data_IF_902297324274
#
_entry.id   IF_902297324274
#
_cell.length_a   1.000
_cell.length_b   1.000
_cell.length_c   1.000
_cell.angle_alpha   90.00
_cell.angle_beta   90.00
_cell.angle_gamma   90.00
#
_symmetry.space_group_name_H-M   'P 1'
#
loop_
_entity.id
_entity.type
_entity.pdbx_description
1 polymer ?
#
# COMPACT_ATOMS: atom_id res chain seq x y z
N UNK A 1 -18.33 1.49 4.19
CA UNK A 1 -16.51 1.97 4.29
C UNK A 1 -16.33 1.49 3.15
N UNK A 2 -15.55 2.05 2.51
CA UNK A 2 -14.46 1.53 0.91
C UNK A 2 -13.72 0.68 1.43
N UNK A 3 -13.26 0.05 0.82
CA UNK A 3 -12.04 -0.87 1.04
C UNK A 3 -11.10 -0.37 0.60
N UNK A 4 -11.19 0.18 -0.51
CA UNK A 4 -10.43 0.79 -1.23
C UNK A 4 -10.24 2.81 -1.11
N UNK A 5 -9.06 3.44 -1.18
CA UNK A 5 -9.02 4.58 -1.35
C UNK A 5 -7.85 4.93 -2.31
N UNK A 6 -8.53 5.56 -3.68
CA UNK A 6 -7.74 5.56 -5.05
C UNK A 6 -7.41 6.91 -4.90
N UNK A 7 -6.13 7.33 -5.20
CA UNK A 7 -5.75 8.61 -5.17
C UNK A 7 -4.27 8.76 -6.04
N UNK A 8 -4.24 10.31 -6.49
CA UNK A 8 -3.07 11.10 -7.12
C UNK A 8 -2.43 11.99 -6.46
N UNK A 9 -1.10 12.29 -6.44
CA UNK A 9 -0.58 12.91 -5.48
C UNK A 9 1.05 12.77 -6.25
N UNK A 10 1.38 14.43 -5.90
CA UNK A 10 2.37 14.52 -6.15
C UNK A 10 3.57 13.80 -4.45
N UNK A 11 5.15 14.36 -4.79
CA UNK A 11 5.70 14.50 -3.70
C UNK A 11 5.76 14.98 -2.71
N UNK A 12 5.38 16.09 -2.95
CA UNK A 12 4.96 16.95 -1.81
C UNK A 12 3.26 16.79 -1.56
N UNK A 13 2.78 16.26 -2.07
CA UNK A 13 1.57 15.99 -1.49
C UNK A 13 1.89 14.36 -0.56
N UNK A 14 2.66 13.98 -1.18
CA UNK A 14 3.03 12.64 -0.05
C UNK A 14 3.28 13.20 0.94
N UNK A 15 4.65 14.07 0.92
CA UNK A 15 5.25 14.59 2.27
C UNK A 15 4.26 14.94 3.24
N UNK A 16 3.02 15.54 3.24
CA UNK A 16 2.20 16.16 4.12
C UNK A 16 1.51 14.62 4.80
N UNK A 17 1.01 13.75 3.77
CA UNK A 17 0.08 12.92 3.71
C UNK A 17 1.17 11.92 4.91
N UNK A 18 2.38 11.72 4.66
CA UNK A 18 3.51 10.93 5.38
C UNK A 18 3.23 11.46 7.08
N UNK A 19 3.33 13.16 7.14
CA UNK A 19 3.52 13.20 8.40
C UNK A 19 2.82 12.78 8.83
N UNK A 20 1.40 13.26 8.24
CA UNK A 20 -0.17 12.71 8.98
C UNK A 20 -0.01 11.47 10.01
N UNK A 21 0.53 10.39 8.63
CA UNK A 21 0.16 8.78 8.76
C UNK A 21 1.41 9.04 10.37
N UNK A 22 2.75 9.47 10.91
CA UNK A 22 3.54 9.56 11.77
C UNK A 22 2.33 9.83 13.10
N UNK A 23 2.03 10.75 12.24
CA UNK A 23 1.07 11.54 13.48
C UNK A 23 0.46 10.49 14.14
N UNK A 24 -0.35 9.53 13.55
CA UNK A 24 -1.15 8.90 14.31
C UNK A 24 -1.19 7.20 14.37
N UNK A 25 0.75 6.92 14.62
CA UNK A 25 1.26 5.83 15.05
C UNK A 25 1.16 4.93 14.44
N UNK A 26 1.30 5.51 12.93
CA UNK A 26 0.95 4.54 11.58
C UNK A 26 2.48 4.61 11.25
N UNK A 27 3.40 3.44 11.29
CA UNK A 27 4.35 2.75 10.41
C UNK A 27 4.87 2.19 9.16
N UNK A 28 5.10 2.64 8.21
CA UNK A 28 5.11 1.77 6.84
C UNK A 28 6.24 0.56 6.90
N UNK A 29 5.70 -0.70 6.88
CA UNK A 29 6.77 -1.62 6.60
C UNK A 29 6.97 -2.21 5.38
N UNK A 30 8.21 -2.63 5.00
CA UNK A 30 8.41 -3.22 3.41
C UNK A 30 7.43 -4.11 3.16
N UNK A 31 6.83 -3.90 1.85
CA UNK A 31 6.45 -5.45 1.28
C UNK A 31 6.90 -6.73 0.93
N UNK A 32 8.29 -6.94 0.86
CA UNK A 32 9.23 -7.52 1.04
C UNK A 32 9.60 -8.45 1.91
N UNK A 33 9.52 -9.43 2.36
CA UNK A 33 10.84 -10.20 3.44
C UNK A 33 11.88 -10.02 2.77
N UNK A 34 12.85 -9.48 3.63
CA UNK A 34 14.07 -9.21 3.37
C UNK A 34 15.02 -9.16 4.80
N UNK A 35 16.26 -9.29 4.94
CA UNK A 35 16.46 -9.20 6.11
C UNK A 35 17.63 -7.69 5.96
N UNK A 36 16.20 -7.03 6.41
CA UNK A 36 17.13 -4.93 6.17
C UNK A 36 17.70 -4.93 7.44
N UNK A 37 18.64 -3.95 7.44
CA UNK A 37 19.80 -3.63 8.68
C UNK A 37 18.80 -2.90 9.03
N UNK A 38 18.63 -2.56 10.48
CA UNK A 38 18.48 -0.68 11.13
C UNK A 38 18.47 0.25 10.34
N UNK A 39 19.91 0.57 9.75
CA UNK A 39 19.84 1.74 9.17
C UNK A 39 18.96 1.73 7.53
N UNK A 40 18.68 0.54 6.96
CA UNK A 40 17.81 0.61 6.08
C UNK A 40 16.59 0.41 6.18
N UNK A 41 15.91 -0.34 7.09
CA UNK A 41 14.90 0.16 7.25
C UNK A 41 14.35 1.25 7.50
N UNK A 42 15.14 2.22 8.56
CA UNK A 42 14.92 3.39 9.44
C UNK A 42 14.84 4.72 7.85
N UNK A 43 16.03 4.19 6.82
CA UNK A 43 15.73 4.58 5.18
C UNK A 43 14.59 4.57 4.73
N UNK A 44 13.97 3.35 4.55
CA UNK A 44 12.71 2.71 3.66
C UNK A 44 11.90 3.71 4.55
N UNK A 45 11.21 3.75 5.69
CA UNK A 45 10.36 4.31 6.36
C UNK A 45 10.32 5.76 6.36
N UNK A 46 11.56 6.32 5.98
CA UNK A 46 11.69 7.79 5.66
C UNK A 46 11.24 8.63 4.78
N UNK A 47 11.40 7.74 3.52
CA UNK A 47 11.38 7.90 2.14
C UNK A 47 9.78 7.48 1.79
N UNK A 48 9.21 8.87 1.23
CA UNK A 48 7.89 8.88 1.02
C UNK A 48 7.65 8.50 -0.47
N UNK A 49 8.16 8.11 -0.91
CA UNK A 49 8.00 7.22 -2.21
C UNK A 49 7.95 5.50 -2.13
N UNK A 50 8.24 5.26 -1.13
CA UNK A 50 7.96 3.58 -1.03
C UNK A 50 6.69 3.14 -0.34
N UNK A 51 6.37 2.31 -1.21
CA UNK A 51 5.10 1.31 -0.73
C UNK A 51 5.19 0.31 0.28
N UNK A 52 4.33 -0.43 0.64
CA UNK A 52 4.22 -1.25 1.88
C UNK A 52 3.01 -1.30 2.13
N UNK A 53 3.15 -1.52 3.48
CA UNK A 53 2.25 -2.20 4.51
C UNK A 53 2.10 -1.07 6.04
N UNK A 54 1.00 0.05 5.86
CA UNK A 54 0.95 0.07 7.24
C UNK A 54 0.74 -0.65 8.32
N UNK A 55 1.50 -0.45 9.71
CA UNK A 55 0.94 -1.10 11.09
C UNK A 55 0.88 -0.36 11.81
N UNK A 56 0.28 -0.39 12.80
CA UNK A 56 -0.13 0.32 13.82
C UNK A 56 0.52 0.22 15.31
N UNK A 57 1.06 -1.83 15.10
CA UNK A 57 2.29 -2.08 16.31
C UNK A 57 3.47 -1.72 15.89
N UNK A 58 4.15 -1.72 17.01
CA UNK A 58 5.72 -1.37 17.26
C UNK A 58 6.15 -2.54 16.45
N UNK A 59 7.86 -2.56 15.86
CA UNK A 59 8.59 -3.44 14.95
C UNK A 59 8.57 -5.09 15.97
N UNK A 60 8.90 -4.79 17.40
CA UNK A 60 8.88 -5.67 18.03
C UNK A 60 7.61 -6.69 18.78
N UNK A 61 6.37 -6.09 18.07
CA UNK A 61 5.08 -7.02 18.03
C UNK A 61 4.81 -7.54 16.74
N UNK A 62 5.27 -6.97 15.47
CA UNK A 62 5.31 -7.62 14.07
C UNK A 62 5.91 -9.35 14.54
N UNK A 63 4.87 -10.21 13.49
CA UNK A 63 5.59 -11.11 13.62
C UNK A 63 6.96 -11.07 12.39
N UNK A 64 8.19 -11.17 12.88
CA UNK A 64 9.03 -10.62 12.26
C UNK A 64 9.11 -11.34 10.70
N UNK A 65 9.50 -10.47 9.72
CA UNK A 65 9.89 -10.85 8.41
C UNK A 65 11.74 -11.47 8.65
N UNK A 66 11.66 -12.59 8.61
CA UNK A 66 12.92 -13.24 8.50
C UNK A 66 12.76 -14.21 9.73
N UNK A 67 14.15 -14.99 10.54
CA UNK A 67 14.59 -16.30 10.28
C UNK A 67 13.63 -16.77 11.77
N UNK A 68 13.03 -17.58 11.43
CA UNK A 68 12.66 -18.19 10.33
C UNK A 68 11.62 -17.41 9.43
N UNK A 69 12.03 -17.20 8.16
CA UNK A 69 11.08 -16.68 7.36
C UNK A 69 9.91 -16.64 7.52
N UNK A 70 8.66 -15.77 7.99
CA UNK A 70 7.62 -15.91 7.70
C UNK A 70 7.43 -15.01 6.99
N UNK A 71 6.29 -15.60 5.99
CA UNK A 71 5.72 -14.55 4.70
C UNK A 71 4.62 -13.35 5.12
N UNK A 72 4.77 -12.38 4.54
CA UNK A 72 3.38 -11.17 4.99
C UNK A 72 2.42 -12.05 4.64
N UNK A 73 2.08 -12.72 4.33
CA UNK A 73 0.75 -13.93 3.60
C UNK A 73 0.29 -14.40 5.19
N UNK A 74 1.37 -14.84 5.44
CA UNK A 74 1.41 -15.97 6.82
C UNK A 74 1.31 -14.92 8.26
N UNK A 75 2.02 -13.77 8.26
CA UNK A 75 1.69 -13.00 9.13
C UNK A 75 0.59 -12.98 9.74
N UNK A 76 0.43 -12.92 11.19
CA UNK A 76 -1.31 -12.32 11.99
C UNK A 76 -0.74 -11.26 12.27
N UNK A 77 -0.48 -10.24 11.31
CA UNK A 77 -0.20 -8.90 11.99
C UNK A 77 -1.42 -8.09 10.92
N UNK A 78 -1.65 -7.30 12.10
CA UNK A 78 -2.96 -6.46 11.20
C UNK A 78 -2.39 -5.06 10.80
N UNK A 79 -2.47 -5.28 9.30
CA UNK A 79 -1.89 -4.47 8.02
C UNK A 79 -2.78 -3.71 7.40
N UNK A 80 -2.44 -2.46 6.83
CA UNK A 80 -3.62 -2.21 5.65
C UNK A 80 -2.15 -1.81 4.44
N UNK A 81 -2.72 -2.18 3.50
CA UNK A 81 -1.93 -2.10 2.02
C UNK A 81 -2.22 -0.68 1.97
N UNK A 82 -0.67 -0.11 1.20
CA UNK A 82 -0.28 1.18 0.67
C UNK A 82 0.46 0.92 -0.02
N UNK A 83 0.19 1.68 -1.73
CA UNK A 83 0.89 1.57 -3.13
C UNK A 83 0.98 3.03 -3.14
N UNK A 84 1.87 4.30 -2.93
CA UNK A 84 2.07 5.66 -3.49
C UNK A 84 1.80 5.88 -4.64
N UNK A 85 1.06 6.84 -4.65
CA UNK A 85 1.13 7.36 -6.19
C UNK A 85 2.15 8.24 -6.55
N UNK A 86 2.33 8.16 -7.94
CA UNK A 86 3.96 8.96 -8.58
C UNK A 86 3.47 9.96 -9.49
N UNK A 87 4.24 11.23 -9.39
CA UNK A 87 4.22 11.79 -10.44
C UNK A 87 5.60 11.57 -10.87
N UNK A 88 4.94 11.77 -12.56
CA UNK A 88 6.73 11.28 -13.44
C UNK A 88 6.33 12.24 -14.94
N UNK A 89 6.56 13.10 -15.06
CA UNK A 89 5.86 14.49 -15.94
C UNK A 89 6.39 13.92 -17.56
N UNK A 90 5.12 14.10 -18.04
CA UNK A 90 3.57 14.67 -17.86
C UNK A 90 2.84 13.96 -17.04
N UNK A 91 3.11 12.48 -16.37
CA UNK A 91 2.23 11.56 -15.78
C UNK A 91 1.98 11.85 -14.28
N UNK A 92 0.90 11.71 -14.47
CA UNK A 92 -0.01 11.47 -12.81
C UNK A 92 -0.29 10.05 -12.85
N UNK A 93 0.47 9.19 -12.26
CA UNK A 93 0.47 7.69 -11.69
C UNK A 93 -0.57 7.63 -10.77
N UNK A 94 -1.47 6.77 -10.43
CA UNK A 94 -2.64 6.86 -9.17
C UNK A 94 -1.82 5.61 -8.24
N UNK A 95 -1.80 6.00 -7.06
CA UNK A 95 -2.02 4.83 -6.25
C UNK A 95 -2.91 4.67 -5.24
N UNK A 96 -2.95 3.51 -4.21
CA UNK A 96 -3.83 3.41 -3.19
C UNK A 96 -4.06 3.01 -1.98
N UNK A 97 -4.93 3.28 -1.08
CA UNK A 97 -4.76 2.50 0.32
C UNK A 97 -5.73 1.28 0.21
N UNK A 98 -5.69 0.28 0.82
CA UNK A 98 -6.74 -0.85 0.74
C UNK A 98 -6.14 -1.27 2.03
N UNK A 99 -7.79 -1.57 2.33
CA UNK A 99 -8.31 -2.42 3.92
C UNK A 99 -8.54 -3.32 3.78
N UNK A 100 -7.35 -4.56 4.20
CA UNK A 100 -7.60 -5.77 3.83
C UNK A 100 -8.55 -6.04 4.52
N UNK A 101 -10.30 -6.72 4.43
CA UNK A 101 -10.84 -7.18 5.59
C UNK A 101 -11.27 -8.58 5.60
N UNK A 102 -9.99 -9.08 4.87
CA UNK A 102 -10.09 -11.27 4.86
C UNK A 102 -10.01 -11.45 5.94
N UNK A 103 -9.53 -11.08 7.05
CA UNK A 103 -10.17 -11.95 8.41
C UNK A 103 -9.74 -11.01 9.23
N UNK A 104 -11.49 -11.34 10.09
CA UNK A 104 -12.50 -10.28 10.68
C UNK A 104 -11.62 -9.75 11.93
N UNK A 105 -10.95 -10.12 12.78
CA UNK A 105 -10.39 -9.89 13.73
C UNK A 105 -9.32 -8.88 13.42
N UNK A 106 -8.61 -9.40 12.33
CA UNK A 106 -7.49 -8.00 12.05
C UNK A 106 -7.86 -6.53 11.13
N UNK A 107 -9.38 -6.72 10.52
CA UNK A 107 -10.36 -5.67 9.91
C UNK A 107 -10.98 -5.10 11.20
N UNK A 108 -11.45 -5.55 12.53
CA UNK A 108 -11.63 -4.87 13.51
C UNK A 108 -10.36 -4.16 14.42
N UNK A 109 -9.53 -4.74 14.05
CA UNK A 109 -8.22 -3.59 14.69
C UNK A 109 -7.51 -2.54 13.72
N UNK A 110 -7.74 -2.98 12.32
CA UNK A 110 -7.22 -1.78 11.57
C UNK A 110 -8.23 -0.84 10.91
N UNK A 111 -9.90 -1.05 10.60
CA UNK A 111 -10.95 -0.53 10.89
C UNK A 111 -10.76 1.27 11.46
N UNK A 112 -10.28 1.41 12.91
CA UNK A 112 -9.75 2.60 13.01
C UNK A 112 -9.03 3.51 12.37
N UNK A 113 -7.86 3.00 12.62
CA UNK A 113 -6.81 3.42 11.83
C UNK A 113 -6.98 3.66 10.11
N UNK A 114 -7.61 3.17 9.29
CA UNK A 114 -7.72 3.01 7.91
C UNK A 114 -8.77 3.99 7.85
N UNK A 115 -10.30 4.24 8.75
CA UNK A 115 -11.11 5.32 9.21
C UNK A 115 -10.06 6.94 9.29
N UNK A 116 -9.30 7.00 10.16
CA UNK A 116 -8.44 7.91 9.91
C UNK A 116 -7.38 8.46 9.04
N UNK A 117 -7.19 7.24 8.36
CA UNK A 117 -6.29 7.69 6.60
C UNK A 117 -7.39 8.48 6.22
N UNK A 118 -8.87 7.53 5.93
CA UNK A 118 -9.66 7.96 4.74
C UNK A 118 -10.18 9.60 5.09
N UNK A 119 -10.23 9.93 6.27
CA UNK A 119 -10.60 10.93 6.92
C UNK A 119 -10.29 11.77 6.88
N UNK A 120 -8.86 11.79 6.58
CA UNK A 120 -7.87 12.91 6.17
C UNK A 120 -7.21 13.41 4.79
N UNK A 121 -7.26 12.46 3.95
CA UNK A 121 -7.48 12.23 2.74
C UNK A 121 -8.77 13.26 2.44
N UNK A 122 -9.89 12.59 2.45
CA UNK A 122 -11.26 13.26 2.70
C UNK A 122 -11.43 14.79 3.01
N UNK A 123 -10.39 14.97 4.07
CA UNK A 123 -10.66 16.52 4.41
C UNK A 123 -9.63 17.46 3.86
N UNK A 124 -8.41 16.97 3.09
CA UNK A 124 -6.97 17.62 2.63
C UNK A 124 -7.14 17.90 1.22
N UNK A 125 -7.55 16.66 0.97
CA UNK A 125 -7.85 16.14 -0.90
C UNK A 125 -9.13 16.81 -1.21
N UNK A 126 -9.00 16.58 -3.09
CA UNK A 126 -9.99 17.27 -3.67
C UNK A 126 -10.59 15.74 -4.43
N UNK A 127 -11.76 15.51 -4.20
CA UNK A 127 -12.32 14.05 -4.38
C UNK A 127 -12.70 14.38 -5.82
N UNK A 128 -12.43 13.71 -6.61
CA UNK A 128 -13.30 13.78 -8.27
C UNK A 128 -14.56 12.73 -8.27
N UNK A 129 -15.39 13.41 -8.75
CA UNK A 129 -17.02 13.16 -8.50
C UNK A 129 -17.10 11.88 -10.04
N UNK A 130 -16.13 12.20 -11.03
CA UNK A 130 -16.42 11.07 -12.08
C UNK A 130 -16.28 9.68 -11.94
N UNK A 131 -14.84 9.43 -11.07
CA UNK A 131 -14.04 8.17 -10.86
C UNK A 131 -13.73 8.30 -9.30
N UNK A 132 -14.19 9.28 -8.78
CA UNK A 132 -14.31 8.78 -7.19
C UNK A 132 -12.58 8.82 -6.71
N UNK A 133 -11.64 9.20 -7.10
CA UNK A 133 -9.93 9.52 -7.01
C UNK A 133 -9.66 10.43 -6.07
N UNK A 134 -9.07 10.99 -5.24
CA UNK A 134 -8.94 11.78 -4.74
C UNK A 134 -7.41 12.45 -5.10
N UNK A 135 -7.30 13.73 -5.46
CA UNK A 135 -6.25 14.58 -5.67
C UNK A 135 -5.29 15.27 -4.61
N UNK A 136 -4.66 15.01 -4.33
CA UNK A 136 -3.84 15.51 -3.82
C UNK A 136 -3.55 17.10 -3.61
N UNK A 137 -3.17 18.12 -2.91
CA UNK A 137 -3.41 20.14 -3.37
C UNK A 137 -2.65 20.21 -4.83
N UNK A 138 -1.55 19.49 -4.41
CA UNK A 138 -0.22 19.91 -5.93
C UNK A 138 -0.82 19.00 -7.30
N UNK A 139 -0.84 17.70 -6.87
CA UNK A 139 -1.73 16.91 -8.05
C UNK A 139 -3.15 17.77 -9.07
N UNK A 140 -4.06 18.14 -7.76
CA UNK A 140 -4.86 18.56 -8.60
C UNK A 140 -4.58 20.16 -9.68
N UNK A 141 -3.73 20.92 -8.79
CA UNK A 141 -3.05 22.12 -9.91
C UNK A 141 -2.35 21.24 -11.00
N UNK A 142 -1.69 20.53 -10.62
CA UNK A 142 -1.29 19.91 -12.23
C UNK A 142 -2.15 19.40 -13.18
N UNK A 143 -3.03 18.35 -12.59
CA UNK A 143 -4.31 17.78 -13.53
C UNK A 143 -5.01 18.85 -14.01
N UNK A 144 -5.14 20.22 -13.79
CA UNK A 144 -5.72 21.57 -14.17
C UNK A 144 -4.87 22.25 -15.59
N UNK A 145 -3.61 21.96 -16.14
CA UNK A 145 -2.57 22.21 -16.75
C UNK A 145 -3.14 20.71 -18.07
N UNK A 146 -3.39 21.38 -19.21
CA UNK A 146 -4.05 20.18 -20.23
C UNK A 146 -2.82 19.37 -20.43
N UNK A 147 -1.94 19.59 -20.26
CA UNK A 147 -0.48 18.52 -20.91
C UNK A 147 -0.21 17.44 -19.69
N UNK A 148 -1.05 17.42 -18.57
CA UNK A 148 -0.72 16.62 -17.55
C UNK A 148 -1.62 15.08 -18.06
N UNK A 149 -1.44 14.05 -18.02
CA UNK A 149 -2.01 12.63 -18.28
C UNK A 149 -2.29 11.86 -17.15
N UNK A 150 -3.28 11.45 -16.67
CA UNK A 150 -3.95 10.92 -15.39
C UNK A 150 -4.26 9.20 -15.60
N UNK A 151 -3.38 8.39 -14.59
CA UNK A 151 -2.65 7.04 -15.05
C UNK A 151 -3.34 6.15 -13.89
N UNK A 152 -4.72 5.83 -14.39
CA UNK A 152 -5.62 5.01 -12.95
C UNK A 152 -4.97 4.09 -12.62
N UNK A 153 -4.79 3.48 -11.51
CA UNK A 153 -5.25 1.94 -11.34
C UNK A 153 -6.36 1.05 -11.41
N UNK A 154 -6.22 -0.06 -11.84
CA UNK A 154 -7.37 -0.81 -12.33
C UNK A 154 -8.34 -0.73 -11.28
N UNK A 155 -9.72 -0.36 -10.74
CA UNK A 155 -10.17 -0.67 -9.49
C UNK A 155 -11.03 -1.95 -9.93
N UNK A 156 -10.47 -2.65 -8.55
CA UNK A 156 -10.63 -4.34 -8.03
C UNK A 156 -10.11 -4.96 -8.68
N UNK A 157 -8.85 -4.93 -8.81
CA UNK A 157 -7.91 -6.17 -9.00
C UNK A 157 -7.80 -6.55 -7.50
N UNK A 158 -8.94 -7.70 -7.51
CA UNK A 158 -8.56 -8.73 -6.06
C UNK A 158 -7.27 -9.48 -7.21
N UNK A 159 -5.95 -9.30 -6.69
CA UNK A 159 -4.79 -10.47 -6.68
C UNK A 159 -5.76 -11.59 -6.62
N UNK A 160 -5.80 -12.54 -7.62
CA UNK A 160 -6.28 -13.78 -7.87
C UNK A 160 -5.00 -14.51 -7.77
N UNK A 161 -5.17 -15.17 -6.45
CA UNK A 161 -3.98 -15.97 -5.81
C UNK A 161 -3.77 -17.17 -7.31
N UNK A 162 -2.98 -16.69 -8.32
CA UNK A 162 -2.38 -17.12 -9.01
C UNK A 162 -1.67 -18.52 -8.35
N UNK A 163 -2.05 -19.88 -8.44
CA UNK A 163 -2.12 -21.03 -8.27
C UNK A 163 -0.40 -21.19 -8.92
N UNK A 164 0.44 -20.43 -7.70
CA UNK A 164 2.23 -21.25 -8.07
C UNK A 164 1.73 -22.91 -8.38
N UNK A 165 1.95 -22.94 -9.60
CA UNK A 165 1.80 -23.86 -10.37
C UNK A 165 2.65 -25.06 -8.52
N UNK A 166 2.36 -26.58 -8.60
CA UNK A 166 2.66 -27.09 -7.82
C UNK A 166 4.32 -28.00 -8.39
N UNK A 167 4.79 -27.36 -8.03
CA UNK A 167 6.52 -27.28 -8.55
C UNK A 167 6.58 -28.79 -7.98
N UNK A 168 6.09 -30.11 -7.04
CA UNK A 168 6.25 -31.45 -7.15
C UNK A 168 5.52 -32.00 -8.05
N UNK A 169 4.35 -31.83 -8.53
CA UNK A 169 3.92 -32.23 -9.75
C UNK A 169 4.52 -32.68 -10.87
N UNK A 170 5.42 -30.66 -11.41
CA UNK A 170 5.58 -30.69 -12.93
C UNK A 170 7.12 -32.23 -12.75
N UNK A 171 7.33 -32.35 -11.54
CA UNK A 171 9.19 -32.79 -11.10
C UNK A 171 8.35 -34.46 -11.51
N UNK A 172 7.50 -34.86 -10.86
CA UNK A 172 6.77 -36.31 -11.09
C UNK A 172 6.70 -36.89 -12.57
N UNK A 173 5.82 -35.72 -13.01
CA UNK A 173 5.60 -35.98 -14.76
C UNK A 173 6.96 -35.92 -15.71
N UNK A 174 8.06 -35.14 -15.44
CA UNK A 174 8.88 -34.82 -16.00
C UNK A 174 9.80 -36.51 -15.70
N UNK A 175 9.61 -37.02 -14.55
CA UNK A 175 10.37 -38.55 -14.57
C UNK A 175 9.54 -39.86 -14.86
N UNK A 176 8.23 -39.60 -14.91
CA UNK A 176 7.26 -40.80 -16.42
C UNK A 176 7.73 -40.65 -17.75
N UNK A 177 8.06 -39.40 -18.00
CA UNK A 177 8.94 -39.64 -19.51
C UNK A 177 10.09 -39.86 -19.94
N UNK A 178 10.72 -40.08 -19.09
CA UNK A 178 12.16 -40.48 -19.36
C UNK A 178 12.03 -42.73 -18.86
#
# INVERSE_FOLDING_TARGET
MRKNLCMFATLDDLRAFREFVRSIDLRLLPSEPGEFSPRELQAFMEDPTTGGYFSFLPLGQLHLYGRPPVKISDATDPLIFFVPPRYDPPNLIAGQIQWTGRHSKFGVQTKPYYAKLWRWVDKNWTKRLEDAYYLGPEAARLAEEDETQLYYFPPGIEIQKVAVPDIRQARRDRKKRR
#
